data_IF_293278928582
#
_entry.id   IF_293278928582
#
_cell.length_a   1.000
_cell.length_b   1.000
_cell.length_c   1.000
_cell.angle_alpha   90.00
_cell.angle_beta   90.00
_cell.angle_gamma   90.00
#
_symmetry.space_group_name_H-M   'P 1'
#
loop_
_entity.id
_entity.type
_entity.pdbx_description
1 polymer ?
#
# COMPACT_ATOMS: atom_id res chain seq x y z
N UNK A 1 -26.14 -39.27 16.06
CA UNK A 1 -25.16 -38.00 16.40
C UNK A 1 -23.51 -37.73 15.85
N UNK A 2 -23.18 -37.37 14.75
CA UNK A 2 -21.90 -36.99 14.34
C UNK A 2 -21.72 -35.54 14.50
N UNK A 3 -20.66 -35.07 14.95
CA UNK A 3 -20.44 -33.81 15.86
C UNK A 3 -19.87 -33.20 14.09
N UNK A 4 -20.76 -31.61 13.53
CA UNK A 4 -20.09 -31.29 12.14
C UNK A 4 -19.08 -30.36 12.97
N UNK A 5 -17.84 -30.09 13.53
CA UNK A 5 -17.01 -29.38 13.48
C UNK A 5 -16.58 -28.41 12.99
N UNK A 6 -17.63 -27.06 13.18
CA UNK A 6 -17.35 -26.00 12.21
C UNK A 6 -15.99 -24.85 11.92
N UNK A 7 -16.04 -25.07 10.77
CA UNK A 7 -15.00 -24.65 10.19
C UNK A 7 -15.19 -23.02 10.04
N UNK A 8 -14.73 -22.16 11.13
CA UNK A 8 -14.81 -20.90 10.82
C UNK A 8 -14.43 -20.65 8.87
N UNK A 9 -15.46 -20.25 9.08
CA UNK A 9 -15.58 -19.19 7.27
C UNK A 9 -14.44 -18.14 7.18
N UNK A 10 -13.59 -18.20 7.42
CA UNK A 10 -12.74 -17.07 6.89
C UNK A 10 -13.44 -16.25 6.00
N UNK A 11 -13.50 -15.06 6.08
CA UNK A 11 -13.99 -14.08 5.61
C UNK A 11 -13.50 -13.64 3.85
N UNK A 12 -14.50 -13.94 2.98
CA UNK A 12 -14.81 -14.23 1.25
C UNK A 12 -14.27 -12.66 1.02
N UNK A 13 -12.74 -12.75 0.13
CA UNK A 13 -12.28 -11.68 -0.44
C UNK A 13 -13.28 -10.68 -0.87
N UNK A 14 -13.94 -10.48 -1.03
CA UNK A 14 -15.37 -9.93 -1.96
C UNK A 14 -15.98 -9.03 -0.82
N UNK A 15 -16.15 -9.76 -0.15
CA UNK A 15 -16.82 -9.18 1.92
C UNK A 15 -14.96 -8.03 2.28
N UNK A 16 -14.22 -8.29 2.07
CA UNK A 16 -13.45 -7.28 2.34
C UNK A 16 -12.93 -5.95 1.80
N UNK A 17 -13.16 -6.23 0.58
CA UNK A 17 -12.97 -4.88 -0.37
C UNK A 17 -14.41 -3.88 -0.29
N UNK A 18 -15.33 -4.25 0.04
CA UNK A 18 -16.98 -3.44 0.17
C UNK A 18 -16.54 -3.06 1.88
N UNK A 19 -16.30 -4.01 2.40
CA UNK A 19 -15.89 -3.90 4.17
C UNK A 19 -14.91 -2.67 4.59
N UNK A 20 -13.65 -2.67 3.39
CA UNK A 20 -12.98 -1.73 3.65
C UNK A 20 -13.18 -0.25 3.38
N UNK A 21 -14.04 0.22 2.61
CA UNK A 21 -14.77 1.12 2.27
C UNK A 21 -15.42 1.62 3.13
N UNK A 22 -16.45 0.87 3.63
CA UNK A 22 -17.34 1.01 4.73
C UNK A 22 -16.14 1.51 6.42
N UNK A 23 -15.38 0.60 5.85
CA UNK A 23 -14.40 1.19 7.22
C UNK A 23 -13.46 2.66 7.13
N UNK A 24 -13.88 3.06 6.12
CA UNK A 24 -12.78 4.58 5.90
C UNK A 24 -14.15 5.34 5.48
N UNK A 25 -15.70 4.85 5.85
CA UNK A 25 -16.46 6.02 5.86
C UNK A 25 -17.12 6.65 4.44
N UNK A 26 -16.92 5.62 3.11
CA UNK A 26 -17.38 5.97 1.71
C UNK A 26 -18.95 5.54 1.75
N UNK A 27 -19.65 6.63 0.96
CA UNK A 27 -20.76 6.13 1.11
C UNK A 27 -21.29 5.76 -0.57
N UNK A 28 -22.56 4.90 -0.62
CA UNK A 28 -22.01 3.85 -1.88
C UNK A 28 -22.60 4.96 -2.98
N UNK A 29 -23.22 6.09 -2.79
CA UNK A 29 -23.33 6.87 -4.17
C UNK A 29 -21.84 7.83 -4.38
N UNK A 30 -20.98 7.77 -3.52
CA UNK A 30 -19.76 8.62 -3.88
C UNK A 30 -18.97 7.92 -5.19
N UNK A 31 -18.48 9.07 -5.65
CA UNK A 31 -17.61 8.90 -6.88
C UNK A 31 -16.25 8.70 -6.16
N UNK A 32 -15.73 7.12 -6.06
CA UNK A 32 -14.33 7.32 -5.73
C UNK A 32 -13.40 7.26 -7.07
N UNK A 33 -11.72 7.85 -6.96
CA UNK A 33 -11.08 8.42 -7.46
C UNK A 33 -10.23 6.79 -7.49
N UNK A 34 -9.64 5.92 -8.69
CA UNK A 34 -9.66 5.00 -8.80
C UNK A 34 -8.19 5.22 -9.73
N UNK A 35 -6.82 5.39 -9.60
CA UNK A 35 -5.47 4.86 -10.04
C UNK A 35 -5.12 3.89 -10.65
N UNK A 36 -5.37 3.01 -12.01
CA UNK A 36 -4.61 2.29 -13.10
C UNK A 36 -3.82 2.44 -13.10
N UNK A 37 -2.18 1.70 -12.28
CA UNK A 37 -0.98 1.38 -12.83
C UNK A 37 -0.33 0.35 -13.27
N UNK A 38 -0.21 0.33 -14.60
CA UNK A 38 0.90 -0.91 -15.12
C UNK A 38 1.99 -0.62 -14.51
N UNK A 39 2.40 -2.05 -13.51
CA UNK A 39 3.24 -2.39 -12.33
C UNK A 39 4.34 -3.68 -13.41
N UNK A 40 3.44 -4.59 -14.09
CA UNK A 40 4.48 -5.58 -14.41
C UNK A 40 5.88 -5.21 -15.13
N UNK A 41 6.65 -5.95 -15.20
CA UNK A 41 8.33 -5.35 -15.70
C UNK A 41 8.07 -5.92 -17.16
N UNK A 42 8.39 -4.82 -18.32
CA UNK A 42 8.83 -5.25 -19.33
C UNK A 42 8.92 -5.97 -20.40
N UNK A 43 10.08 -7.08 -19.70
CA UNK A 43 10.38 -8.79 -20.14
C UNK A 43 9.54 -9.30 -20.98
N UNK A 44 8.47 -9.36 -20.63
CA UNK A 44 7.12 -9.99 -21.67
C UNK A 44 6.76 -9.20 -23.26
N UNK A 45 6.81 -8.12 -23.02
CA UNK A 45 6.24 -7.61 -24.65
C UNK A 45 6.63 -7.84 -25.79
N UNK A 46 7.90 -8.71 -26.05
CA UNK A 46 7.66 -9.08 -27.30
C UNK A 46 7.81 -10.39 -28.08
N UNK A 47 6.57 -11.08 -27.95
CA UNK A 47 6.21 -11.70 -28.04
C UNK A 47 4.45 -11.45 -28.37
N UNK A 48 4.36 -11.52 -29.50
CA UNK A 48 2.69 -12.01 -30.31
C UNK A 48 2.02 -10.38 -30.84
N UNK A 49 2.44 -10.10 -31.68
CA UNK A 49 1.65 -9.44 -33.20
C UNK A 49 0.37 -10.38 -33.35
N UNK A 50 -0.82 -9.67 -33.37
CA UNK A 50 -1.66 -9.94 -34.32
C UNK A 50 -3.11 -9.13 -34.13
N UNK A 51 -3.33 -9.09 -35.22
CA UNK A 51 -4.58 -7.86 -35.81
C UNK A 51 -5.66 -8.32 -34.71
N UNK A 52 -6.12 -7.22 -33.86
CA UNK A 52 -7.17 -6.64 -33.88
C UNK A 52 -7.60 -4.87 -33.36
N UNK A 53 -8.77 -4.63 -34.46
CA UNK A 53 -9.19 -2.99 -34.11
C UNK A 53 -9.45 -2.95 -32.84
N UNK A 54 -9.53 -3.88 -31.82
CA UNK A 54 -9.99 -2.90 -30.54
C UNK A 54 -9.03 -2.47 -29.50
N UNK A 55 -9.08 -1.05 -29.06
CA UNK A 55 -7.88 -0.31 -28.03
C UNK A 55 -7.84 -1.42 -26.36
N UNK A 56 -8.72 -2.60 -26.58
CA UNK A 56 -8.48 -3.26 -25.58
C UNK A 56 -8.41 -4.45 -25.12
N UNK A 57 -7.60 -5.07 -26.82
CA UNK A 57 -7.48 -6.50 -27.25
C UNK A 57 -5.60 -6.58 -27.70
N UNK A 58 -5.10 -5.19 -27.48
CA UNK A 58 -3.80 -5.32 -27.63
C UNK A 58 -3.00 -5.71 -26.57
N UNK A 59 -3.34 -5.70 -25.22
CA UNK A 59 -2.65 -6.37 -23.75
C UNK A 59 -2.35 -7.85 -23.48
N UNK A 60 -1.03 -7.78 -23.26
CA UNK A 60 -1.25 -9.67 -22.77
C UNK A 60 -2.15 -9.50 -21.24
N UNK A 61 -2.62 -10.59 -21.59
CA UNK A 61 -3.53 -11.06 -20.10
C UNK A 61 -2.24 -11.87 -19.62
N UNK A 62 -2.28 -11.03 -18.10
CA UNK A 62 -1.46 -12.23 -17.01
C UNK A 62 -2.26 -13.12 -16.78
N UNK A 63 -1.84 -14.23 -16.79
CA UNK A 63 -2.81 -15.33 -16.13
C UNK A 63 -2.60 -15.39 -14.97
N UNK A 64 -3.82 -15.64 -14.29
CA UNK A 64 -3.96 -15.22 -12.97
C UNK A 64 -4.94 -16.66 -12.24
N UNK A 65 -4.11 -17.63 -11.54
CA UNK A 65 -4.81 -18.69 -11.09
C UNK A 65 -5.61 -18.78 -9.64
N UNK A 66 -5.90 -19.85 -9.58
CA UNK A 66 -6.93 -19.69 -8.70
C UNK A 66 -6.61 -19.52 -7.05
N UNK A 67 -7.29 -18.35 -6.22
CA UNK A 67 -8.72 -18.55 -6.29
C UNK A 67 -9.17 -17.51 -7.32
N UNK A 68 -8.32 -16.75 -8.09
CA UNK A 68 -9.21 -15.34 -8.93
C UNK A 68 -10.22 -15.45 -9.74
N UNK A 69 -10.00 -16.97 -10.00
CA UNK A 69 -11.25 -17.01 -11.30
C UNK A 69 -12.50 -17.24 -10.10
N UNK A 70 -12.86 -17.37 -8.98
CA UNK A 70 -13.66 -18.00 -8.20
C UNK A 70 -14.05 -16.43 -7.48
N UNK A 71 -13.07 -15.56 -7.63
CA UNK A 71 -12.95 -14.36 -7.11
C UNK A 71 -14.19 -13.69 -8.31
N UNK A 72 -13.57 -13.53 -9.26
CA UNK A 72 -14.73 -12.76 -11.15
C UNK A 72 -16.02 -13.01 -10.71
N UNK A 73 -16.50 -14.35 -10.72
CA UNK A 73 -17.76 -14.71 -10.89
C UNK A 73 -18.54 -14.17 -9.37
N UNK A 74 -18.28 -13.52 -8.34
CA UNK A 74 -19.09 -13.01 -7.39
C UNK A 74 -18.71 -11.07 -7.25
N UNK A 75 -18.12 -10.52 -8.26
CA UNK A 75 -18.20 -9.06 -7.81
C UNK A 75 -19.37 -8.72 -9.03
N UNK A 76 -20.54 -8.58 -8.44
CA UNK A 76 -21.54 -7.24 -9.13
C UNK A 76 -21.56 -6.37 -8.69
N UNK A 77 -20.92 -5.68 -7.31
CA UNK A 77 -21.47 -4.25 -6.59
C UNK A 77 -20.34 -2.96 -6.71
N UNK A 78 -19.34 -2.96 -7.39
CA UNK A 78 -19.01 -1.77 -7.35
C UNK A 78 -18.48 -1.68 -9.09
N UNK A 79 -19.64 -0.90 -10.01
CA UNK A 79 -19.41 -0.55 -11.34
C UNK A 79 -18.64 0.95 -11.21
N UNK A 80 -17.20 0.59 -11.67
CA UNK A 80 -16.43 1.75 -11.92
C UNK A 80 -16.51 2.32 -13.05
N UNK A 81 -16.57 4.37 -13.39
CA UNK A 81 -17.01 4.71 -14.89
C UNK A 81 -15.54 5.00 -15.18
N UNK A 82 -14.95 5.24 -16.66
CA UNK A 82 -13.78 5.77 -16.78
C UNK A 82 -14.34 7.28 -17.27
N UNK A 83 -13.76 8.53 -17.44
CA UNK A 83 -14.01 9.43 -17.44
C UNK A 83 -14.60 9.68 -19.13
N UNK A 84 -14.86 8.87 -20.02
CA UNK A 84 -16.16 8.79 -20.98
C UNK A 84 -17.19 7.98 -20.51
N UNK A 85 -17.31 7.51 -19.22
CA UNK A 85 -18.63 6.78 -19.17
C UNK A 85 -18.56 5.39 -19.11
N UNK A 86 -17.66 4.63 -19.49
CA UNK A 86 -17.28 3.69 -20.37
C UNK A 86 -17.55 2.82 -18.72
N UNK A 87 -18.22 1.72 -18.37
CA UNK A 87 -17.67 0.92 -17.50
C UNK A 87 -16.35 0.35 -17.31
N UNK A 88 -15.82 0.16 -16.49
CA UNK A 88 -14.66 -0.38 -15.86
C UNK A 88 -14.34 -1.47 -15.32
N UNK A 89 -13.94 -2.46 -15.92
CA UNK A 89 -14.33 -3.98 -14.99
C UNK A 89 -12.31 -3.89 -14.08
N UNK A 90 -12.57 -3.59 -13.16
CA UNK A 90 -11.27 -3.21 -12.50
C UNK A 90 -10.54 -4.90 -12.24
N UNK A 91 -10.96 -6.10 -11.76
CA UNK A 91 -10.47 -6.97 -11.87
C UNK A 91 -10.25 -7.78 -13.48
N UNK A 92 -10.72 -7.07 -14.32
CA UNK A 92 -10.36 -7.16 -15.88
C UNK A 92 -8.70 -6.86 -15.72
N UNK A 93 -8.99 -5.84 -15.62
CA UNK A 93 -7.78 -4.76 -15.59
C UNK A 93 -6.75 -5.03 -14.48
N UNK A 94 -7.00 -5.61 -13.45
CA UNK A 94 -5.84 -6.28 -12.63
C UNK A 94 -5.30 -7.60 -13.32
N UNK A 95 -5.95 -8.65 -13.70
CA UNK A 95 -5.79 -9.72 -14.53
C UNK A 95 -5.28 -9.20 -16.09
N UNK A 96 -5.45 -7.82 -16.70
CA UNK A 96 -4.03 -7.55 -17.39
C UNK A 96 -3.03 -6.46 -16.95
N UNK A 97 -2.78 -6.86 -15.61
CA UNK A 97 -1.12 -6.52 -15.03
C UNK A 97 -1.32 -4.62 -14.74
N UNK A 98 -2.65 -4.49 -14.62
CA UNK A 98 -3.06 -3.16 -13.55
C UNK A 98 -2.69 -3.49 -12.21
N UNK A 99 -2.29 -2.89 -11.41
CA UNK A 99 -2.32 -2.47 -10.37
C UNK A 99 -3.60 -1.37 -9.82
N UNK A 100 -4.56 -1.95 -9.36
CA UNK A 100 -5.38 -1.12 -8.18
C UNK A 100 -5.10 0.08 -7.14
N UNK A 101 -5.09 0.87 -7.27
CA UNK A 101 -5.10 2.21 -6.63
C UNK A 101 -5.66 2.93 -6.28
N UNK A 102 -6.26 3.61 -4.99
CA UNK A 102 -7.20 4.85 -5.04
C UNK A 102 -7.13 5.72 -3.65
N UNK A 103 -7.42 7.13 -4.12
CA UNK A 103 -7.11 8.09 -3.47
C UNK A 103 -8.10 7.97 -1.77
N UNK A 104 -7.29 8.19 -0.70
CA UNK A 104 -8.19 7.80 0.28
C UNK A 104 -8.93 9.01 0.83
N UNK A 105 -8.33 9.76 0.71
CA UNK A 105 -9.14 11.67 1.18
C UNK A 105 -9.97 11.91 0.43
N UNK A 106 -11.13 12.52 0.48
CA UNK A 106 -12.30 12.74 -0.49
C UNK A 106 -12.04 14.01 -0.96
N UNK A 107 -12.37 14.64 -2.28
CA UNK A 107 -12.63 15.58 -2.98
C UNK A 107 -13.34 14.88 -4.47
N UNK A 108 -14.24 16.28 -4.45
CA UNK A 108 -15.25 16.08 -6.15
C UNK A 108 -14.30 15.58 -7.15
N UNK A 109 -13.32 16.46 -7.99
CA UNK A 109 -12.40 16.34 -8.64
C UNK A 109 -11.22 16.31 -8.74
N UNK A 110 -9.95 16.20 -9.70
CA UNK A 110 -8.87 15.83 -9.52
C UNK A 110 -8.47 17.69 -9.31
N UNK A 111 -9.13 18.63 -9.74
CA UNK A 111 -8.58 20.11 -9.86
C UNK A 111 -9.54 20.38 -8.30
N UNK A 112 -10.44 20.03 -7.85
CA UNK A 112 -10.84 20.46 -6.32
C UNK A 112 -10.32 20.37 -5.27
N UNK A 113 -10.42 21.18 -3.76
CA UNK A 113 -10.01 21.10 -3.17
C UNK A 113 -10.41 19.79 -2.52
N UNK A 114 -9.53 19.38 -1.08
CA UNK A 114 -10.16 18.16 -0.33
C UNK A 114 -10.93 19.00 0.54
N UNK A 115 -11.77 18.16 0.73
CA UNK A 115 -13.20 18.21 1.42
C UNK A 115 -13.04 17.43 2.87
N UNK A 116 -12.73 16.09 2.86
CA UNK A 116 -12.71 15.13 3.88
C UNK A 116 -11.59 14.47 4.09
N UNK A 117 -10.95 14.28 5.47
CA UNK A 117 -9.60 13.26 6.01
C UNK A 117 -10.30 11.56 6.53
N UNK A 118 -10.45 10.96 5.17
CA UNK A 118 -11.08 9.40 6.02
C UNK A 118 -10.07 8.90 6.28
N UNK A 119 -8.87 9.20 6.55
CA UNK A 119 -8.01 8.32 7.41
C UNK A 119 -6.67 9.14 6.91
N UNK A 120 -5.74 9.04 8.26
CA UNK A 120 -4.28 9.52 8.68
C UNK A 120 -3.56 7.53 8.23
N UNK A 121 -2.89 7.67 7.35
CA UNK A 121 -2.45 6.34 6.45
C UNK A 121 -0.70 6.10 6.60
N UNK A 122 -0.08 5.50 6.86
CA UNK A 122 1.45 5.15 6.40
C UNK A 122 1.62 3.82 5.43
N UNK A 123 2.07 3.73 5.06
CA UNK A 123 2.99 2.94 3.61
C UNK A 123 4.64 2.18 4.49
N UNK A 124 4.80 1.04 4.95
CA UNK A 124 5.91 0.55 5.69
C UNK A 124 6.25 -0.53 4.29
N UNK A 125 7.50 -0.18 3.74
CA UNK A 125 8.20 -1.02 3.08
C UNK A 125 9.54 -1.73 3.69
N UNK A 126 9.43 -2.82 3.77
CA UNK A 126 10.31 -3.70 4.51
C UNK A 126 11.56 -4.37 3.59
N UNK A 127 11.01 -4.50 2.25
CA UNK A 127 11.51 -5.10 0.92
C UNK A 127 13.16 -4.08 0.68
N UNK A 128 13.36 -3.19 1.12
CA UNK A 128 14.04 -1.70 0.71
C UNK A 128 15.31 -1.76 1.50
N UNK A 129 16.53 -1.95 1.09
CA UNK A 129 17.27 -1.14 1.81
C UNK A 129 18.16 0.04 1.28
N UNK A 130 17.91 1.37 1.44
CA UNK A 130 18.57 2.45 0.90
C UNK A 130 19.47 3.16 1.37
N UNK A 131 21.17 3.71 0.66
CA UNK A 131 21.92 4.32 1.59
C UNK A 131 22.57 5.41 0.33
N UNK A 132 22.33 6.76 1.23
CA UNK A 132 23.03 7.73 0.33
C UNK A 132 24.87 7.66 0.67
N UNK A 133 25.35 7.87 0.07
CA UNK A 133 27.07 7.60 0.19
C UNK A 133 27.76 8.58 -0.47
N UNK A 134 28.73 9.22 0.12
CA UNK A 134 29.23 10.30 -0.71
C UNK A 134 30.58 9.25 -1.87
N UNK A 135 30.70 8.72 -1.80
CA UNK A 135 32.14 7.63 -2.82
C UNK A 135 31.60 6.24 -3.30
N UNK A 136 32.28 6.34 -4.18
CA UNK A 136 32.05 4.94 -5.28
C UNK A 136 31.94 3.68 -4.23
N UNK A 137 33.50 4.03 -3.66
CA UNK A 137 34.26 3.36 -2.64
C UNK A 137 33.60 2.70 -1.14
N UNK A 138 32.71 3.56 -1.08
CA UNK A 138 31.66 3.56 0.46
C UNK A 138 30.87 2.66 0.07
N UNK A 139 29.87 3.03 -1.35
CA UNK A 139 28.92 2.35 -1.50
C UNK A 139 29.10 0.80 -1.83
N UNK A 140 30.41 0.32 -2.55
CA UNK A 140 30.74 -0.50 -2.74
C UNK A 140 31.14 -1.69 -1.84
N UNK A 141 31.98 -0.79 -0.44
CA UNK A 141 31.90 -2.10 0.76
C UNK A 141 30.60 -2.35 1.26
N UNK A 142 29.85 -1.20 1.26
CA UNK A 142 28.47 -1.71 1.57
C UNK A 142 27.25 -2.72 0.57
N UNK A 143 27.99 -2.48 -0.49
CA UNK A 143 27.12 -3.37 -1.23
C UNK A 143 27.47 -5.32 -0.68
N UNK A 144 29.00 -5.30 -0.72
CA UNK A 144 29.54 -6.36 -0.22
C UNK A 144 29.26 -6.84 1.33
N UNK A 145 29.14 -5.94 1.94
CA UNK A 145 29.03 -5.98 3.57
C UNK A 145 27.25 -6.77 3.24
N UNK A 146 26.40 -6.46 2.58
CA UNK A 146 25.09 -6.33 2.28
C UNK A 146 25.38 -8.04 1.72
N UNK A 147 25.82 -8.07 0.51
CA UNK A 147 25.77 -9.59 0.18
C UNK A 147 26.38 -10.40 1.17
N UNK A 148 27.38 -10.51 2.16
CA UNK A 148 27.94 -11.23 2.56
C UNK A 148 26.84 -11.54 3.51
N UNK A 149 25.80 -10.65 4.04
CA UNK A 149 25.15 -10.97 5.60
C UNK A 149 24.31 -12.26 5.48
N UNK A 150 24.19 -12.91 6.53
CA UNK A 150 23.54 -13.77 6.60
C UNK A 150 22.10 -13.79 7.34
N UNK A 151 22.44 -12.61 7.77
CA UNK A 151 21.35 -12.07 8.55
C UNK A 151 20.36 -11.48 8.41
N UNK A 152 20.45 -10.31 7.06
CA UNK A 152 20.09 -9.68 6.39
C UNK A 152 19.96 -10.29 4.52
N UNK A 153 19.21 -11.28 4.46
CA UNK A 153 19.88 -11.96 2.78
C UNK A 153 19.09 -10.60 1.52
N UNK A 154 20.16 -10.17 0.77
CA UNK A 154 19.76 -9.32 -0.05
C UNK A 154 19.24 -10.49 -1.62
N UNK A 155 18.42 -10.33 -2.70
CA UNK A 155 18.41 -10.53 -3.78
C UNK A 155 18.97 -9.95 -5.08
N UNK A 156 18.84 -8.88 -4.83
CA UNK A 156 19.22 -7.73 -5.22
C UNK A 156 19.81 -6.51 -4.58
N UNK A 157 21.32 -6.05 -5.07
CA UNK A 157 22.17 -4.70 -5.01
C UNK A 157 21.91 -3.84 -6.12
N UNK A 158 21.86 -2.48 -6.63
CA UNK A 158 22.22 -1.75 -7.20
C UNK A 158 23.00 -0.46 -6.97
N UNK A 159 24.06 0.39 -7.44
CA UNK A 159 24.49 1.55 -7.45
C UNK A 159 24.26 2.11 -7.88
N UNK A 160 24.03 4.13 -8.10
CA UNK A 160 23.69 4.67 -8.90
C UNK A 160 23.96 6.12 -8.53
N UNK A 161 24.88 7.04 -9.45
CA UNK A 161 25.05 7.44 -9.03
C UNK A 161 23.92 9.33 -9.08
N UNK A 162 23.96 9.96 -8.28
CA UNK A 162 22.81 10.80 -8.29
C UNK A 162 23.32 12.17 -9.26
N UNK A 163 21.90 12.83 -9.40
CA UNK A 163 22.19 13.87 -10.12
C UNK A 163 23.55 15.28 -8.80
N UNK A 164 23.33 14.76 -7.61
CA UNK A 164 23.99 15.60 -6.63
C UNK A 164 25.32 15.39 -6.67
N UNK A 165 26.50 14.20 -7.14
CA UNK A 165 27.50 13.60 -7.14
C UNK A 165 27.53 12.33 -6.52
N UNK A 166 26.73 12.35 -5.05
CA UNK A 166 26.59 11.35 -4.21
C UNK A 166 26.30 9.59 -5.22
N UNK A 167 26.15 8.94 -4.19
CA UNK A 167 25.95 7.65 -4.66
C UNK A 167 25.00 6.87 -3.97
N UNK A 168 23.58 6.47 -4.70
CA UNK A 168 22.41 5.87 -4.33
C UNK A 168 22.81 4.17 -4.15
N UNK A 169 22.45 3.80 -3.32
CA UNK A 169 22.68 2.30 -2.95
C UNK A 169 21.41 1.72 -2.96
N UNK A 170 20.54 0.62 -3.60
CA UNK A 170 19.52 0.47 -3.47
C UNK A 170 19.70 -1.08 -3.32
N UNK A 171 18.98 -2.20 -2.51
CA UNK A 171 19.22 -3.58 -2.49
C UNK A 171 17.72 -3.85 -1.99
N UNK A 172 17.41 -4.11 -2.36
CA UNK A 172 16.37 -5.82 -2.77
C UNK A 172 16.20 -6.68 -1.27
N UNK A 173 15.64 -7.10 -0.40
CA UNK A 173 15.81 -8.07 0.40
C UNK A 173 15.04 -9.73 -0.29
N UNK A 174 15.42 -11.03 -0.18
CA UNK A 174 14.84 -12.10 -0.15
C UNK A 174 13.27 -11.96 0.29
N UNK A 175 12.38 -12.61 -0.62
CA UNK A 175 11.18 -13.02 0.47
C UNK A 175 11.13 -13.76 1.67
N UNK A 176 11.86 -14.38 1.74
CA UNK A 176 11.81 -15.08 3.45
C UNK A 176 12.31 -14.15 4.04
N UNK A 177 13.45 -13.12 4.06
CA UNK A 177 13.59 -12.25 5.06
C UNK A 177 12.27 -10.70 5.16
N UNK A 178 11.95 -10.80 3.81
CA UNK A 178 10.31 -9.70 4.30
C UNK A 178 9.35 -10.21 5.47
N UNK A 179 9.14 -11.61 4.89
CA UNK A 179 8.01 -11.96 5.47
C UNK A 179 8.56 -12.02 6.94
N UNK A 180 9.74 -12.74 7.41
CA UNK A 180 10.63 -12.74 8.60
C UNK A 180 9.82 -10.96 9.73
N UNK A 181 10.79 -10.23 8.68
CA UNK A 181 10.86 -8.37 8.76
C UNK A 181 9.17 -8.23 9.55
N UNK A 182 7.92 -8.61 8.31
CA UNK A 182 6.70 -8.45 8.87
C UNK A 182 5.96 -8.73 9.95
N UNK A 183 6.70 -10.42 10.09
CA UNK A 183 6.14 -10.59 11.87
C UNK A 183 7.16 -9.86 12.82
N UNK A 184 8.27 -9.36 12.33
CA UNK A 184 9.25 -8.99 13.78
C UNK A 184 8.51 -7.24 14.03
N UNK A 185 7.60 -6.72 12.81
CA UNK A 185 7.46 -5.14 12.90
C UNK A 185 6.41 -5.67 13.34
N UNK A 186 5.41 -6.26 13.21
CA UNK A 186 3.66 -6.61 13.92
C UNK A 186 4.03 -6.64 15.70
N UNK A 187 5.11 -7.65 15.71
CA UNK A 187 5.45 -7.79 17.05
C UNK A 187 5.95 -6.51 17.98
N UNK A 188 6.94 -6.00 17.45
CA UNK A 188 7.56 -4.52 17.85
C UNK A 188 6.86 -3.24 18.08
N UNK A 189 5.20 -3.30 17.28
CA UNK A 189 4.71 -2.13 17.42
C UNK A 189 3.29 -2.81 17.91
N UNK A 190 3.17 -4.12 18.21
CA UNK A 190 1.65 -4.60 18.54
C UNK A 190 0.85 -3.53 19.77
N UNK A 191 1.83 -3.16 20.43
CA UNK A 191 0.27 -2.12 21.03
C UNK A 191 -0.13 -0.79 21.08
N UNK A 192 0.85 -0.01 20.11
CA UNK A 192 0.70 0.87 18.89
C UNK A 192 -0.22 0.56 17.51
N UNK A 193 0.05 -0.55 16.98
CA UNK A 193 -1.20 -1.47 15.93
C UNK A 193 -2.30 -1.88 16.57
N UNK A 194 -2.38 -1.83 17.77
CA UNK A 194 -3.65 -2.54 17.98
C UNK A 194 -5.00 -2.39 17.43
N UNK A 195 -5.20 -0.91 17.14
CA UNK A 195 -6.28 -0.43 16.62
C UNK A 195 -6.25 0.39 15.30
N UNK A 196 -5.05 0.18 14.62
CA UNK A 196 -5.02 0.36 13.17
C UNK A 196 -5.64 -0.75 12.28
N UNK A 197 -6.52 -0.37 11.02
CA UNK A 197 -6.97 -1.36 10.38
C UNK A 197 -5.18 -1.77 9.51
N UNK A 198 -5.12 -2.48 9.21
CA UNK A 198 -3.63 -3.27 8.72
C UNK A 198 -4.13 -4.12 7.35
N UNK A 199 -3.52 -3.68 6.11
CA UNK A 199 -3.94 -4.13 5.02
C UNK A 199 -2.02 -4.68 4.32
N UNK A 200 -1.65 -5.57 4.64
CA UNK A 200 -0.64 -6.48 3.62
C UNK A 200 -0.47 -6.35 2.08
N UNK A 201 0.99 -6.08 1.69
CA UNK A 201 1.19 -5.74 0.90
C UNK A 201 2.42 -7.05 0.66
N UNK A 202 2.94 -6.81 -1.20
CA UNK A 202 3.94 -7.53 -0.81
C UNK A 202 5.41 -7.40 -0.53
N UNK A 203 5.45 -6.23 0.06
CA UNK A 203 6.53 -5.63 0.63
C UNK A 203 6.48 -5.45 2.23
N UNK A 204 5.21 -5.08 2.54
CA UNK A 204 5.37 -4.85 3.69
C UNK A 204 3.49 -4.42 4.07
N UNK A 205 3.49 -3.16 5.02
CA UNK A 205 2.10 -2.78 5.00
C UNK A 205 1.43 -1.37 4.74
N UNK A 206 0.36 -1.50 4.26
CA UNK A 206 -0.57 -0.34 4.31
C UNK A 206 -1.23 -0.21 5.41
N UNK A 207 -0.88 0.81 6.36
CA UNK A 207 -1.86 0.78 7.87
C UNK A 207 -2.73 2.37 7.66
N UNK A 208 -4.03 2.03 8.29
CA UNK A 208 -4.78 2.80 8.16
C UNK A 208 -5.37 3.10 9.34
N UNK A 209 -5.66 4.68 10.11
CA UNK A 209 -6.67 5.09 11.04
C UNK A 209 -7.93 5.52 10.32
N UNK A 210 -8.89 5.12 10.64
CA UNK A 210 -10.31 6.09 9.89
C UNK A 210 -10.13 7.02 10.81
N UNK A 211 -10.74 8.25 9.98
CA UNK A 211 -11.20 9.41 10.94
C UNK A 211 -12.19 9.79 10.77
N UNK A 212 -13.36 10.51 11.50
CA UNK A 212 -14.34 10.79 11.53
C UNK A 212 -14.17 12.57 11.96
N UNK A 213 -14.60 13.60 10.68
CA UNK A 213 -14.65 14.88 10.73
C UNK A 213 -13.13 15.36 10.93
N UNK A 214 -12.23 15.11 10.43
CA UNK A 214 -10.96 15.48 9.69
C UNK A 214 -10.63 16.58 9.18
N UNK A 215 -10.15 17.59 9.93
CA UNK A 215 -9.76 18.64 9.49
C UNK A 215 -8.76 18.58 8.45
N UNK A 216 -8.37 19.30 7.82
CA UNK A 216 -7.41 19.22 6.24
C UNK A 216 -6.37 19.84 6.82
N UNK A 217 -6.29 20.66 7.47
CA UNK A 217 -4.73 21.20 8.12
C UNK A 217 -3.78 20.37 9.10
N UNK A 218 -4.47 20.18 9.75
CA UNK A 218 -3.87 18.76 10.74
C UNK A 218 -3.29 17.29 9.94
N UNK A 219 -3.87 17.28 8.53
CA UNK A 219 -3.56 15.77 8.53
C UNK A 219 -1.72 16.00 8.00
N UNK A 220 -1.36 17.08 7.48
CA UNK A 220 0.02 16.66 7.33
C UNK A 220 1.36 16.75 8.66
N UNK A 221 0.73 17.29 9.59
CA UNK A 221 1.39 16.97 10.82
C UNK A 221 1.28 16.20 11.55
N UNK A 222 0.19 15.19 11.56
CA UNK A 222 -0.08 14.10 12.19
C UNK A 222 -0.02 12.80 11.35
N UNK A 223 0.26 13.09 9.73
CA UNK A 223 1.03 11.94 8.63
C UNK A 223 2.68 12.00 9.00
N UNK A 224 2.93 13.30 9.21
CA UNK A 224 4.76 13.42 9.26
C UNK A 224 5.31 12.77 11.04
N UNK A 225 4.57 12.50 12.44
CA UNK A 225 4.52 12.03 13.04
C UNK A 225 4.26 10.59 12.84
N UNK A 226 3.59 10.25 12.21
CA UNK A 226 2.83 9.08 12.15
C UNK A 226 4.10 8.12 11.17
N UNK A 227 4.48 8.99 10.21
CA UNK A 227 5.80 8.47 9.46
C UNK A 227 7.40 8.54 10.69
N UNK A 228 7.54 9.29 11.16
CA UNK A 228 8.36 8.90 12.11
C UNK A 228 8.37 8.25 13.35
N UNK A 229 7.00 8.13 13.67
CA UNK A 229 7.02 6.90 14.96
C UNK A 229 6.97 5.23 14.45
N UNK A 230 6.75 5.46 12.98
CA UNK A 230 6.57 4.26 12.43
C UNK A 230 7.49 3.53 11.25
N UNK A 231 8.71 4.64 11.36
CA UNK A 231 9.84 4.81 9.94
C UNK A 231 8.89 4.32 8.43
N UNK A 232 7.87 4.82 8.55
CA UNK A 232 7.25 4.47 6.96
C UNK A 232 8.09 5.55 5.95
N UNK A 233 7.59 5.49 4.90
CA UNK A 233 7.74 5.93 3.61
C UNK A 233 7.44 7.70 3.88
N UNK A 234 8.37 8.17 3.78
CA UNK A 234 7.86 9.99 4.27
C UNK A 234 7.29 10.78 2.92
N UNK A 235 7.32 10.26 1.92
CA UNK A 235 6.28 10.70 0.54
C UNK A 235 4.64 10.42 0.88
N UNK A 236 4.37 9.46 2.09
CA UNK A 236 2.90 9.78 2.06
C UNK A 236 2.34 10.72 3.26
N UNK A 237 3.10 12.16 2.71
CA UNK A 237 2.05 12.82 3.73
C UNK A 237 1.57 13.94 3.03
N UNK A 238 1.36 13.47 1.13
CA UNK A 238 0.31 14.16 1.13
C UNK A 238 -1.20 14.03 0.33
N UNK A 239 -2.33 14.64 0.66
CA UNK A 239 -3.37 14.08 0.51
C UNK A 239 -4.08 13.55 -0.27
N UNK A 240 -3.47 13.57 -1.62
CA UNK A 240 -3.93 13.17 -2.63
C UNK A 240 -3.07 11.60 -2.76
N UNK A 241 -2.33 10.66 -2.00
CA UNK A 241 -1.56 9.79 -2.26
C UNK A 241 -2.36 8.61 -2.40
N UNK A 242 -2.42 7.74 -3.68
CA UNK A 242 -3.15 6.83 -3.80
C UNK A 242 -2.20 5.45 -2.76
N UNK A 243 -3.09 4.54 -2.81
CA UNK A 243 -3.12 3.32 -1.97
C UNK A 243 -3.43 2.15 -2.52
N UNK A 244 -2.71 0.89 -2.40
CA UNK A 244 -3.50 -0.41 -2.98
C UNK A 244 -4.46 -0.66 -2.14
N UNK A 245 -5.61 -1.31 -3.17
CA UNK A 245 -7.06 -1.58 -2.41
C UNK A 245 -6.64 -3.27 -2.77
N UNK A 246 -7.42 -3.95 -1.04
CA UNK A 246 -7.52 -5.15 -0.74
C UNK A 246 -8.48 -5.64 -1.80
N UNK A 247 -7.97 -6.84 -2.06
CA UNK A 247 -9.07 -7.94 -3.01
C UNK A 247 -8.25 -7.84 -4.36
N UNK A 248 -7.23 -7.18 -4.78
CA UNK A 248 -6.14 -6.78 -5.56
C UNK A 248 -5.25 -7.39 -5.87
N UNK A 249 -4.62 -7.56 -6.56
CA UNK A 249 -3.18 -8.52 -6.56
C UNK A 249 -2.23 -7.21 -6.97
N UNK A 250 -0.63 -7.33 -6.70
CA UNK A 250 -0.25 -6.42 -6.82
C UNK A 250 0.56 -7.31 -7.90
N UNK A 251 0.70 -6.85 -9.10
CA UNK A 251 1.04 -7.35 -10.37
C UNK A 251 2.77 -6.92 -11.10
N UNK A 252 3.47 -6.47 -9.99
CA UNK A 252 4.86 -5.78 -10.34
C UNK A 252 5.55 -6.82 -10.91
N UNK A 253 5.73 -8.14 -10.45
CA UNK A 253 6.12 -9.28 -11.21
C UNK A 253 5.10 -10.27 -10.84
N UNK A 254 4.77 -10.41 -12.24
CA UNK A 254 3.90 -11.19 -13.10
C UNK A 254 3.59 -12.97 -12.42
N UNK A 255 5.46 -13.53 -12.54
CA UNK A 255 5.64 -14.74 -11.98
C UNK A 255 5.50 -14.97 -10.37
N UNK A 256 5.29 -13.88 -9.36
CA UNK A 256 4.81 -14.19 -8.44
C UNK A 256 4.25 -12.73 -7.83
N UNK A 257 2.23 -12.88 -8.42
CA UNK A 257 1.92 -11.79 -7.94
C UNK A 257 1.10 -12.11 -6.51
N UNK A 258 1.26 -11.16 -5.88
CA UNK A 258 0.79 -10.74 -4.38
C UNK A 258 -0.69 -10.19 -3.78
N UNK A 259 -1.54 -10.69 -3.65
CA UNK A 259 -2.58 -10.71 -3.17
C UNK A 259 -2.29 -9.90 -2.28
N UNK A 260 -3.20 -8.57 -2.17
CA UNK A 260 -3.35 -7.45 -1.25
C UNK A 260 -4.64 -8.09 -0.39
N UNK A 261 -4.06 -7.95 0.79
CA UNK A 261 -5.25 -8.52 1.62
C UNK A 261 -5.01 -7.36 3.42
N UNK A 262 -6.64 -7.88 3.83
CA UNK A 262 -6.66 -6.92 5.19
C UNK A 262 -6.42 -7.47 6.32
N UNK A 263 -5.27 -7.77 7.21
CA UNK A 263 -4.65 -8.34 7.88
C UNK A 263 -5.82 -8.40 9.27
N UNK A 264 -6.17 -7.00 9.67
CA UNK A 264 -6.44 -7.00 10.61
C UNK A 264 -7.51 -5.40 10.25
N UNK A 265 -8.81 -5.22 11.10
CA UNK A 265 -9.84 -4.63 10.68
C UNK A 265 -9.80 -2.87 11.49
N UNK A 266 -9.26 -3.18 12.34
CA UNK A 266 -9.25 -1.85 13.20
C UNK A 266 -10.17 -2.04 14.09
N UNK A 267 -10.18 -0.94 14.94
CA UNK A 267 -11.41 -0.66 15.98
C UNK A 267 -12.84 -0.38 15.37
N UNK A 268 -13.87 -0.47 15.82
CA UNK A 268 -14.55 -0.22 15.06
C UNK A 268 -15.46 0.94 14.97
N UNK A 269 -14.86 1.93 15.36
CA UNK A 269 -15.21 4.06 15.32
C UNK A 269 -14.22 4.50 14.44
N UNK A 270 -14.09 5.23 13.96
CA UNK A 270 -13.37 6.16 13.33
C UNK A 270 -12.44 7.25 14.55
N UNK A 271 -11.37 7.33 14.42
CA UNK A 271 -11.15 8.60 15.59
C UNK A 271 -10.87 10.08 15.23
N UNK A 272 -11.17 10.53 16.32
CA UNK A 272 -10.75 11.86 15.73
C UNK A 272 -9.42 11.68 15.59
N UNK A 273 -9.46 13.09 14.85
CA UNK A 273 -7.46 13.45 15.00
C UNK A 273 -6.91 13.80 16.12
N UNK A 274 -7.45 14.54 16.95
CA UNK A 274 -6.87 14.43 18.56
C UNK A 274 -6.97 13.26 19.48
N UNK A 275 -7.43 12.50 19.62
CA UNK A 275 -7.44 11.05 19.80
C UNK A 275 -6.58 10.24 19.35
N UNK A 276 -6.66 9.96 18.28
CA UNK A 276 -5.55 9.57 17.32
C UNK A 276 -3.92 10.19 18.37
N UNK A 277 -3.88 11.26 17.82
CA UNK A 277 -2.61 11.45 18.83
C UNK A 277 -2.37 11.70 19.99
N UNK A 278 -3.07 11.78 20.73
CA UNK A 278 -3.30 11.24 21.90
C UNK A 278 -2.78 9.37 22.33
N UNK A 279 -4.01 9.01 21.54
CA UNK A 279 -3.64 6.99 21.67
C UNK A 279 -2.01 6.61 21.04
N UNK A 280 -1.50 7.64 19.96
CA UNK A 280 -0.46 6.75 19.26
C UNK A 280 0.80 7.86 20.30
N UNK A 281 0.14 8.87 21.24
CA UNK A 281 1.59 9.54 21.57
C UNK A 281 2.50 10.34 20.46
N UNK A 282 1.90 10.71 19.62
CA UNK A 282 2.38 11.58 18.15
C UNK A 282 2.67 12.83 19.49
N UNK A 283 4.33 13.38 18.65
CA UNK A 283 5.16 14.61 18.69
C UNK A 283 4.47 15.20 17.60
N UNK A 284 3.83 16.17 17.89
CA UNK A 284 3.47 16.78 16.53
C UNK A 284 4.29 18.79 16.73
N UNK A 285 5.22 18.84 15.06
CA UNK A 285 5.61 20.23 15.96
C UNK A 285 5.58 21.17 16.22
N UNK A 286 4.50 21.59 17.21
CA UNK A 286 5.30 22.56 18.16
C UNK A 286 5.75 21.91 19.52
N UNK A 287 5.18 20.98 19.83
CA UNK A 287 6.22 19.85 21.39
C UNK A 287 7.25 19.72 21.02
N UNK A 288 7.85 19.20 19.41
CA UNK A 288 9.38 19.22 19.43
C UNK A 288 9.93 20.35 19.87
N UNK A 289 9.52 21.63 19.37
CA UNK A 289 10.55 22.47 19.51
C UNK A 289 10.70 23.15 20.97
N UNK A 290 9.82 22.95 21.40
CA UNK A 290 9.97 23.14 23.36
C UNK A 290 10.45 21.61 24.30
N UNK A 291 10.70 20.62 23.56
CA UNK A 291 11.09 19.21 24.18
C UNK A 291 13.29 19.26 23.55
N UNK A 292 12.98 20.21 22.76
CA UNK A 292 14.72 20.28 22.47
C UNK A 292 15.14 21.72 23.35
N UNK A 293 14.29 23.12 23.61
CA UNK A 293 15.13 23.58 24.21
C UNK A 293 15.30 23.54 26.01
N UNK A 294 14.33 22.68 26.17
CA UNK A 294 14.26 21.67 27.84
C UNK A 294 15.24 20.94 28.33
N UNK A 295 16.61 20.50 27.00
CA UNK A 295 17.45 19.43 26.94
C UNK A 295 18.88 20.32 27.09
#
# INVERSE_FOLDING_TARGET
MKRNNGKKLEQTPLSATHRFFQKLGYKNDEQLRFVLVHDAKNNHYQRYSSNSNSAYSRMPVIPLYKPFHLIESQVPFITLYSNYGQPVHLFGQNARGYAIFMEVNYRESRQSDFQDIRAQFIDVDLNKVSAYLDTKQQAMKKAESLQASQSDTVTSVNITRTPSGRYLLLAERTRSRVEQLKKAYLNRHSKSLKNAMIVETKNGFHMYWPIQDGSIDKFVPIQKALVQKFSSDPRITNLSRAMRVPGFYHMKDPDDPFMVKVKQWGRSQPFSQNELVNALQLTIGSDAQRAQRSR
#
